data_IF_057949798631
#
_entry.id   IF_057949798631
#
_cell.length_a   1.000
_cell.length_b   1.000
_cell.length_c   1.000
_cell.angle_alpha   90.00
_cell.angle_beta   90.00
_cell.angle_gamma   90.00
#
_symmetry.space_group_name_H-M   'P 1'
#
loop_
_entity.id
_entity.type
_entity.pdbx_description
1 polymer ?
#
# COMPACT_ATOMS: atom_id res chain seq x y z
N UNK A 1 -0.72 -5.13 -26.56
CA UNK A 1 -0.61 -3.62 -27.03
C UNK A 1 -0.10 -2.94 -26.13
N UNK A 2 0.48 -1.24 -26.59
CA UNK A 2 0.91 -0.34 -25.42
C UNK A 2 0.27 0.47 -25.74
N UNK A 3 0.24 1.59 -24.89
CA UNK A 3 -0.59 2.89 -25.16
C UNK A 3 0.18 3.74 -25.37
N UNK A 4 1.59 3.59 -25.69
CA UNK A 4 2.89 4.81 -25.33
C UNK A 4 2.96 5.57 -24.33
N UNK A 5 2.08 5.16 -23.19
CA UNK A 5 1.76 5.88 -21.94
C UNK A 5 2.48 4.66 -20.86
N UNK A 6 3.76 4.35 -20.50
CA UNK A 6 4.68 3.52 -19.56
C UNK A 6 3.71 3.42 -18.16
N UNK A 7 3.36 4.58 -18.20
CA UNK A 7 2.59 4.57 -16.45
C UNK A 7 1.19 3.28 -16.66
N UNK A 8 0.51 4.01 -17.81
CA UNK A 8 -0.68 3.51 -18.08
C UNK A 8 -0.38 1.80 -18.46
N UNK A 9 0.30 1.84 -18.94
CA UNK A 9 0.97 0.13 -19.29
C UNK A 9 1.11 -0.78 -18.46
N UNK A 10 2.59 0.06 -17.24
CA UNK A 10 2.47 -1.18 -15.87
C UNK A 10 1.15 -0.74 -15.21
N UNK A 11 0.45 -0.44 -14.95
CA UNK A 11 -0.90 -0.39 -14.10
C UNK A 11 -1.55 -1.61 -14.98
N UNK A 12 -1.91 -1.35 -16.22
CA UNK A 12 -2.35 -2.41 -17.08
C UNK A 12 -2.02 -3.81 -16.65
N UNK A 13 -0.38 -3.92 -16.70
CA UNK A 13 0.47 -4.92 -16.39
C UNK A 13 -0.22 -5.71 -15.17
N UNK A 14 -0.27 -4.54 -14.11
CA UNK A 14 -0.51 -4.97 -12.76
C UNK A 14 -2.03 -5.46 -12.43
N UNK A 15 -3.22 -4.73 -13.34
CA UNK A 15 -4.21 -5.90 -13.31
C UNK A 15 -4.32 -7.01 -13.99
N UNK A 16 -3.57 -7.38 -15.39
CA UNK A 16 -3.04 -8.97 -15.50
C UNK A 16 -2.72 -9.58 -14.77
N UNK A 17 -1.56 -9.39 -13.87
CA UNK A 17 -0.62 -10.17 -12.85
C UNK A 17 -2.09 -10.53 -11.97
N UNK A 18 -2.82 -9.51 -11.56
CA UNK A 18 -3.60 -9.71 -10.40
C UNK A 18 -4.97 -10.73 -10.67
N UNK A 19 -5.55 -10.52 -12.07
CA UNK A 19 -6.85 -11.52 -12.61
C UNK A 19 -5.92 -12.96 -12.79
N UNK A 20 -4.72 -13.37 -13.52
CA UNK A 20 -4.19 -14.29 -13.24
C UNK A 20 -3.79 -15.15 -11.82
N UNK A 21 -3.07 -14.47 -10.93
CA UNK A 21 -3.00 -15.16 -9.57
C UNK A 21 -4.05 -15.33 -8.75
N UNK A 22 -5.46 -14.31 -9.53
CA UNK A 22 -7.19 -14.84 -8.53
C UNK A 22 -7.29 -15.95 -8.94
N UNK A 23 -7.32 -16.19 -10.62
CA UNK A 23 -7.60 -17.45 -11.60
C UNK A 23 -6.45 -18.33 -11.07
N UNK A 24 -5.70 -18.04 -10.95
CA UNK A 24 -4.86 -19.47 -10.45
C UNK A 24 -5.53 -19.77 -8.87
N UNK A 25 -5.67 -19.04 -8.05
CA UNK A 25 -5.96 -19.06 -6.82
C UNK A 25 -7.57 -20.06 -6.53
N UNK A 26 -8.28 -19.24 -7.24
CA UNK A 26 -9.83 -19.44 -7.06
C UNK A 26 -10.24 -20.38 -7.99
N UNK A 27 -9.84 -20.40 -9.27
CA UNK A 27 -10.27 -21.40 -10.20
C UNK A 27 -10.71 -20.43 -10.98
N UNK A 28 -11.09 -19.68 -10.95
CA UNK A 28 -12.51 -18.18 -11.42
C UNK A 28 -11.84 -17.12 -11.66
N UNK A 29 -12.82 -16.23 -12.53
CA UNK A 29 -12.53 -15.06 -12.96
C UNK A 29 -13.58 -14.67 -12.29
N UNK A 30 -13.96 -12.97 -12.13
CA UNK A 30 -14.96 -12.19 -12.22
C UNK A 30 -16.33 -12.65 -12.66
N UNK A 31 -16.18 -13.47 -14.20
CA UNK A 31 -17.10 -14.11 -14.69
C UNK A 31 -17.89 -15.38 -14.17
N UNK A 32 -17.66 -15.26 -13.01
CA UNK A 32 -18.03 -16.19 -11.78
C UNK A 32 -19.48 -15.96 -11.58
N UNK A 33 -20.76 -17.01 -11.31
CA UNK A 33 -21.91 -16.45 -11.72
C UNK A 33 -22.73 -17.11 -10.12
N UNK A 34 -21.85 -17.84 -8.91
CA UNK A 34 -22.15 -17.89 -7.83
C UNK A 34 -22.21 -16.99 -6.62
N UNK A 35 -21.85 -15.95 -6.78
CA UNK A 35 -21.77 -14.78 -5.69
C UNK A 35 -23.08 -14.37 -6.09
N UNK A 36 -23.90 -13.63 -4.74
CA UNK A 36 -24.82 -12.65 -5.29
C UNK A 36 -23.82 -11.05 -5.03
N UNK A 37 -24.85 -10.16 -5.30
CA UNK A 37 -24.94 -9.13 -5.60
C UNK A 37 -24.52 -8.28 -3.93
N UNK A 38 -24.70 -8.79 -2.70
CA UNK A 38 -24.73 -8.81 -1.50
C UNK A 38 -22.79 -9.56 -1.07
N UNK A 39 -22.58 -10.38 -1.48
CA UNK A 39 -21.64 -11.19 -1.35
C UNK A 39 -19.96 -10.29 -2.21
N UNK A 40 -20.75 -9.67 -2.99
CA UNK A 40 -19.93 -9.10 -3.85
C UNK A 40 -19.29 -7.46 -3.08
N UNK A 41 -20.59 -6.42 -2.54
CA UNK A 41 -20.16 -5.79 -1.69
C UNK A 41 -19.69 -5.89 -0.55
N UNK A 42 -19.78 -7.07 0.33
CA UNK A 42 -19.60 -7.54 1.36
C UNK A 42 -17.97 -7.66 1.43
N UNK A 43 -17.36 -8.82 -0.08
CA UNK A 43 -15.81 -8.47 -0.26
C UNK A 43 -15.36 -7.41 -0.86
N UNK A 44 -15.76 -6.39 -1.38
CA UNK A 44 -15.34 -4.91 -1.52
C UNK A 44 -15.00 -4.52 -0.33
N UNK A 45 -15.90 -4.19 0.41
CA UNK A 45 -16.18 -3.90 2.21
C UNK A 45 -14.86 -4.11 2.98
N UNK A 46 -14.68 -5.16 3.01
CA UNK A 46 -13.46 -6.03 3.30
C UNK A 46 -12.08 -5.73 2.77
N UNK A 47 -12.00 -5.37 1.49
CA UNK A 47 -10.88 -5.14 0.94
C UNK A 47 -10.65 -3.55 0.38
N UNK A 48 -11.36 -3.29 1.32
CA UNK A 48 -11.76 -1.48 1.87
C UNK A 48 -11.20 -1.32 2.97
N UNK A 49 -11.52 -2.54 4.09
CA UNK A 49 -10.91 -2.14 4.96
C UNK A 49 -9.44 -2.77 5.14
N UNK A 50 -9.14 -3.28 4.79
CA UNK A 50 -7.80 -3.85 4.17
C UNK A 50 -6.74 -2.17 3.83
N UNK A 51 -7.60 -2.03 3.08
CA UNK A 51 -6.91 -0.43 2.30
C UNK A 51 -6.68 0.47 3.62
N UNK A 52 -7.57 0.89 4.50
CA UNK A 52 -7.54 1.79 5.32
C UNK A 52 -6.76 1.23 6.30
N UNK A 53 -6.29 -0.22 6.77
CA UNK A 53 -5.43 -0.42 7.38
C UNK A 53 -4.01 -0.39 7.01
N UNK A 54 -3.34 -0.33 5.79
CA UNK A 54 -2.52 0.07 5.25
C UNK A 54 -2.10 1.42 5.05
N UNK A 55 -2.82 2.31 4.93
CA UNK A 55 -3.23 3.77 5.36
C UNK A 55 -2.44 4.14 6.73
N UNK A 56 -3.33 4.16 7.45
CA UNK A 56 -3.47 4.00 8.93
C UNK A 56 -1.68 3.86 9.54
N UNK A 57 -0.95 2.46 8.76
CA UNK A 57 0.04 2.07 9.60
C UNK A 57 1.33 3.28 8.48
N UNK A 58 0.91 3.53 6.64
CA UNK A 58 1.80 4.62 6.22
C UNK A 58 1.56 5.75 7.80
N UNK A 59 0.70 6.45 7.66
CA UNK A 59 0.54 7.31 8.52
C UNK A 59 0.92 7.73 10.09
N UNK A 60 1.27 6.36 10.46
CA UNK A 60 2.07 5.89 11.94
C UNK A 60 3.43 6.05 11.59
N UNK A 61 4.31 5.34 10.33
CA UNK A 61 5.28 5.38 9.86
C UNK A 61 5.70 6.77 9.33
N UNK A 62 5.67 7.13 8.58
CA UNK A 62 5.41 8.96 8.37
C UNK A 62 5.92 9.74 9.72
N UNK A 63 4.69 9.64 10.58
CA UNK A 63 4.95 10.61 11.62
C UNK A 63 6.58 9.68 12.78
N UNK A 64 6.45 8.80 12.52
CA UNK A 64 8.05 8.35 12.91
C UNK A 64 9.16 8.43 12.63
N UNK A 65 8.98 8.63 11.37
CA UNK A 65 10.33 9.16 10.53
C UNK A 65 10.75 10.40 10.76
N UNK A 66 9.65 11.27 10.66
CA UNK A 66 9.95 12.65 11.46
C UNK A 66 10.35 13.26 12.66
N UNK A 67 9.77 11.80 13.68
CA UNK A 67 10.44 11.97 14.98
C UNK A 67 11.92 11.63 15.01
N UNK A 68 12.33 10.56 14.44
CA UNK A 68 13.45 10.08 14.49
C UNK A 68 14.82 10.68 13.70
N UNK A 69 13.94 11.64 12.59
CA UNK A 69 14.99 12.46 12.22
C UNK A 69 15.11 14.10 13.06
N UNK A 70 14.20 14.70 13.76
CA UNK A 70 14.20 15.36 14.77
C UNK A 70 15.03 14.83 16.08
N UNK A 71 14.74 14.15 16.39
CA UNK A 71 15.98 13.33 17.72
C UNK A 71 17.28 13.33 17.09
N UNK A 72 17.26 12.88 16.02
CA UNK A 72 18.86 12.65 15.44
C UNK A 72 19.70 13.73 15.27
N UNK A 73 19.10 14.70 14.87
CA UNK A 73 19.39 16.34 14.81
C UNK A 73 20.07 16.75 16.43
N UNK A 74 18.64 17.22 17.02
CA UNK A 74 19.26 17.25 18.75
C UNK A 74 20.61 16.66 18.78
N UNK A 75 20.38 15.13 18.91
CA UNK A 75 21.95 14.43 19.09
C UNK A 75 22.68 14.68 18.81
N UNK A 76 23.24 15.50 17.32
CA UNK A 76 24.46 16.02 16.95
C UNK A 76 24.79 17.16 17.02
N UNK A 77 23.31 18.22 17.51
CA UNK A 77 23.63 19.17 18.23
C UNK A 77 24.15 19.39 19.71
N UNK A 78 23.77 18.44 20.08
CA UNK A 78 24.31 18.08 21.82
C UNK A 78 25.61 17.71 21.39
N UNK A 79 26.32 16.95 20.86
CA UNK A 79 27.50 16.43 20.17
C UNK A 79 28.68 17.21 20.05
N UNK A 80 28.18 18.31 19.30
CA UNK A 80 29.06 19.37 18.45
C UNK A 80 29.02 20.42 19.35
N UNK A 81 28.42 20.78 20.85
CA UNK A 81 29.12 21.55 22.10
C UNK A 81 30.39 20.94 22.59
N UNK A 82 31.41 22.51 22.72
CA UNK A 82 32.10 21.93 23.28
C UNK A 82 32.00 21.53 24.89
N UNK A 83 32.68 20.30 25.39
CA UNK A 83 32.51 20.26 26.71
C UNK A 83 33.40 21.15 27.26
N UNK A 84 32.73 22.10 27.79
CA UNK A 84 33.19 23.22 28.81
C UNK A 84 32.91 22.12 30.16
N UNK A 85 34.50 21.66 30.71
CA UNK A 85 34.79 21.18 32.05
C UNK A 85 34.35 22.44 32.92
#
# INVERSE_FOLDING_TARGET
MSSGDSIVDSVVQKFLQRSALGKQKYGVTLDRTDLSVKDWIQHTQEELMDAILYLEKLKQTQATQATQAEKTQQKIEYNGLPEYF
#
